data_IF_299300245002
#
_entry.id   IF_299300245002
#
_cell.length_a   1.000
_cell.length_b   1.000
_cell.length_c   1.000
_cell.angle_alpha   90.00
_cell.angle_beta   90.00
_cell.angle_gamma   90.00
#
_symmetry.space_group_name_H-M   'P 1'
#
loop_
_entity.id
_entity.type
_entity.pdbx_description
1 polymer ?
#
# COMPACT_ATOMS: atom_id res chain seq x y z
N UNK A 1 -5.24 -12.27 -4.49
CA UNK A 1 -5.89 -13.95 -4.47
C UNK A 1 -4.07 -14.68 -4.70
N UNK A 2 -3.16 -14.41 -5.80
CA UNK A 2 -2.19 -14.95 -6.07
C UNK A 2 -1.35 -15.07 -4.59
N UNK A 3 -0.88 -13.68 -3.92
CA UNK A 3 -0.44 -13.71 -3.15
C UNK A 3 -0.61 -14.45 -1.18
N UNK A 4 -2.02 -14.32 -1.12
CA UNK A 4 -2.48 -14.91 -0.15
C UNK A 4 -2.71 -16.40 -0.59
N UNK A 5 -2.37 -17.48 -1.61
CA UNK A 5 -2.62 -18.35 -1.98
C UNK A 5 -1.15 -19.00 -1.79
N UNK A 6 0.36 -18.23 -2.11
CA UNK A 6 1.82 -18.40 -2.03
C UNK A 6 1.68 -17.66 -0.43
N UNK A 7 1.69 -17.59 0.30
CA UNK A 7 1.90 -16.98 1.55
C UNK A 7 1.06 -17.78 2.69
N UNK A 8 -0.23 -18.46 2.71
CA UNK A 8 -1.30 -19.16 3.64
C UNK A 8 -0.33 -20.66 3.74
N UNK A 9 0.57 -21.32 2.48
CA UNK A 9 1.05 -22.22 3.27
C UNK A 9 2.15 -22.58 4.18
N UNK A 10 3.09 -21.04 3.73
CA UNK A 10 4.24 -21.22 4.91
C UNK A 10 3.69 -21.56 6.35
N UNK A 11 5.04 -22.02 7.08
CA UNK A 11 4.88 -22.53 8.16
C UNK A 11 5.09 -21.24 9.01
N UNK A 12 3.93 -21.23 9.99
CA UNK A 12 4.08 -20.44 10.71
C UNK A 12 3.27 -19.38 10.57
N UNK A 13 2.86 -19.42 9.29
CA UNK A 13 1.32 -18.41 9.02
C UNK A 13 0.15 -18.91 9.97
N UNK A 14 -0.72 -18.71 9.98
CA UNK A 14 -1.93 -18.41 10.67
C UNK A 14 -3.50 -18.49 9.95
N UNK A 15 -2.77 -17.07 9.49
CA UNK A 15 -4.21 -16.76 8.33
C UNK A 15 -3.65 -15.72 7.57
N UNK A 16 -4.35 -15.08 6.61
CA UNK A 16 -4.02 -13.72 6.05
C UNK A 16 -5.58 -12.79 5.58
N UNK A 17 -5.32 -11.95 6.17
CA UNK A 17 -6.61 -10.95 5.98
C UNK A 17 -5.84 -9.38 4.66
N UNK A 18 -7.12 -9.94 3.55
CA UNK A 18 -6.46 -9.10 2.28
C UNK A 18 -7.51 -8.04 1.56
N UNK A 19 -6.93 -6.92 2.40
CA UNK A 19 -8.14 -5.50 1.48
C UNK A 19 -7.88 -4.93 0.38
N UNK A 20 -8.31 -5.54 -0.92
CA UNK A 20 -8.21 -4.56 -2.28
C UNK A 20 -8.64 -3.66 -2.41
N UNK A 21 -8.22 -2.45 -3.04
CA UNK A 21 -8.84 -1.35 -3.23
C UNK A 21 -8.14 -0.19 -1.94
N UNK A 22 -7.28 -0.89 -0.68
CA UNK A 22 -6.83 -0.07 0.38
C UNK A 22 -5.08 -0.12 0.74
N UNK A 23 -4.84 1.11 0.84
CA UNK A 23 -3.68 0.98 1.06
C UNK A 23 -3.66 1.66 2.55
N UNK A 24 -2.58 0.54 2.90
CA UNK A 24 -2.28 0.77 4.40
C UNK A 24 -1.71 1.60 4.97
N UNK A 25 -0.64 2.01 4.79
CA UNK A 25 -0.02 3.15 5.18
C UNK A 25 -0.59 4.21 5.49
N UNK A 26 -1.13 5.01 4.33
CA UNK A 26 -2.23 5.99 4.24
C UNK A 26 -3.51 5.58 4.77
N UNK A 27 -4.00 4.46 5.44
CA UNK A 27 -5.34 4.36 5.64
C UNK A 27 -6.16 4.52 4.66
N UNK A 28 -6.19 4.65 3.26
CA UNK A 28 -6.97 5.75 2.24
C UNK A 28 -7.44 4.28 1.41
N UNK A 29 -8.85 4.73 0.42
CA UNK A 29 -9.18 3.81 -0.21
C UNK A 29 -8.04 4.25 -1.19
N UNK A 30 -7.59 3.59 -2.27
CA UNK A 30 -6.85 3.37 -3.53
C UNK A 30 -6.87 2.39 -4.33
N UNK A 31 -7.44 2.31 -4.97
CA UNK A 31 -7.95 1.11 -6.24
C UNK A 31 -6.79 0.20 -6.54
N UNK A 32 -5.69 1.14 -7.28
CA UNK A 32 -4.37 0.35 -7.30
C UNK A 32 -3.45 0.16 -6.13
N UNK A 33 -3.78 -0.16 -5.29
CA UNK A 33 -3.56 -0.52 -3.85
C UNK A 33 -4.10 -1.38 -3.15
N UNK A 34 -3.06 -2.51 -2.19
CA UNK A 34 -3.68 -3.85 -1.42
C UNK A 34 -3.32 -3.68 0.26
N UNK A 35 -3.48 -4.12 0.82
CA UNK A 35 -3.12 -4.08 2.26
C UNK A 35 -2.94 -5.62 2.60
N UNK A 36 -2.21 -6.36 3.01
CA UNK A 36 -2.45 -7.49 4.09
C UNK A 36 -1.82 -7.70 5.09
N UNK A 37 -2.59 -8.24 5.85
CA UNK A 37 -2.32 -8.77 7.24
C UNK A 37 -2.80 -10.02 7.54
N UNK A 38 -0.89 -10.48 7.88
CA UNK A 38 -0.79 -11.88 7.80
C UNK A 38 -0.39 -12.12 9.15
N UNK A 39 -1.28 -12.38 10.16
CA UNK A 39 -1.37 -13.28 11.62
C UNK A 39 -0.55 -13.99 11.72
N UNK A 40 0.43 -14.00 12.14
CA UNK A 40 1.48 -15.48 12.56
C UNK A 40 1.13 -16.21 13.94
N UNK A 41 1.02 -17.57 13.75
CA UNK A 41 0.59 -18.79 14.94
C UNK A 41 1.67 -18.04 16.24
N UNK A 42 1.40 -18.63 17.32
CA UNK A 42 1.94 -18.22 18.52
C UNK A 42 3.37 -18.46 18.48
N UNK A 43 3.95 -17.54 19.96
CA UNK A 43 5.46 -18.11 19.56
C UNK A 43 6.06 -19.15 20.18
N UNK A 44 5.29 -19.78 21.00
CA UNK A 44 5.60 -21.20 21.36
C UNK A 44 5.20 -22.15 19.79
N UNK A 45 4.37 -21.96 19.39
CA UNK A 45 4.84 -22.83 17.88
C UNK A 45 5.28 -22.52 16.70
N UNK A 46 5.31 -21.62 17.26
CA UNK A 46 6.29 -21.17 16.37
C UNK A 46 8.06 -21.75 16.19
N UNK A 47 8.30 -21.82 17.53
CA UNK A 47 9.20 -22.46 18.76
C UNK A 47 9.65 -23.74 17.91
N UNK A 48 8.40 -24.64 18.45
CA UNK A 48 7.93 -25.86 17.91
C UNK A 48 8.47 -26.46 16.51
N UNK A 49 8.18 -25.49 15.52
CA UNK A 49 8.40 -25.92 14.14
C UNK A 49 9.35 -25.18 14.01
N UNK A 50 10.69 -24.87 14.50
CA UNK A 50 11.32 -24.01 14.15
C UNK A 50 12.08 -23.25 13.21
N UNK A 51 10.59 -21.79 13.20
CA UNK A 51 10.10 -20.62 12.62
C UNK A 51 10.28 -19.21 12.83
N UNK A 52 11.52 -18.43 12.76
CA UNK A 52 11.39 -17.08 13.27
C UNK A 52 10.69 -16.33 12.80
N UNK A 53 10.43 -14.84 12.82
CA UNK A 53 9.83 -13.61 11.90
C UNK A 53 10.46 -13.52 10.87
N UNK A 54 11.74 -13.46 10.68
CA UNK A 54 13.06 -13.24 9.63
C UNK A 54 12.89 -14.88 9.04
N UNK A 55 12.87 -15.88 9.19
CA UNK A 55 12.66 -16.85 8.31
C UNK A 55 11.69 -16.98 7.57
N UNK A 56 10.05 -16.63 8.21
CA UNK A 56 9.10 -16.21 7.80
C UNK A 56 8.82 -15.34 6.41
N UNK A 57 9.64 -14.17 6.98
CA UNK A 57 9.49 -12.92 5.52
C UNK A 57 10.33 -13.23 4.68
N UNK A 58 11.72 -14.10 4.97
CA UNK A 58 12.72 -14.16 3.67
C UNK A 58 11.98 -15.60 2.99
N UNK A 59 11.02 -16.39 3.71
CA UNK A 59 10.47 -17.41 3.10
C UNK A 59 8.79 -16.51 2.05
N UNK A 60 8.31 -16.14 2.91
CA UNK A 60 7.40 -14.76 2.27
C UNK A 60 7.93 -14.19 1.04
N UNK A 61 9.20 -13.59 1.09
CA UNK A 61 9.48 -12.53 0.03
C UNK A 61 9.97 -13.58 -0.66
N UNK A 62 10.46 -15.09 -0.85
CA UNK A 62 10.90 -15.76 -2.09
C UNK A 62 9.29 -16.35 -2.92
N UNK A 63 8.62 -16.31 -2.11
CA UNK A 63 7.14 -17.34 -2.36
C UNK A 63 6.58 -16.14 -3.23
N UNK A 64 6.77 -14.98 -3.29
CA UNK A 64 6.20 -14.08 -4.17
C UNK A 64 6.98 -13.12 -5.20
N UNK A 65 8.25 -13.53 -5.14
CA UNK A 65 9.34 -12.95 -6.13
C UNK A 65 8.92 -12.63 -7.48
N UNK A 66 8.52 -13.87 -7.99
CA UNK A 66 7.48 -13.90 -9.64
C UNK A 66 6.54 -13.35 -9.63
N UNK A 67 6.06 -12.47 -8.78
CA UNK A 67 4.64 -11.35 -8.82
C UNK A 67 4.77 -10.16 -9.25
N UNK A 68 4.73 -10.03 -10.92
CA UNK A 68 5.23 -8.67 -11.18
C UNK A 68 4.13 -7.64 -11.80
N UNK A 69 3.04 -8.12 -11.25
CA UNK A 69 1.68 -7.31 -11.31
C UNK A 69 1.84 -6.54 -10.33
N UNK A 70 2.33 -6.66 -9.46
CA UNK A 70 2.31 -5.84 -8.06
C UNK A 70 3.55 -5.69 -7.71
N UNK A 71 4.29 -4.20 -7.09
CA UNK A 71 5.23 -4.49 -6.15
C UNK A 71 4.78 -4.53 -4.57
N UNK A 72 5.30 -5.80 -4.24
CA UNK A 72 5.22 -6.08 -2.77
C UNK A 72 5.92 -5.75 -1.77
N UNK A 73 5.35 -5.06 -0.42
CA UNK A 73 6.51 -4.52 0.24
C UNK A 73 6.22 -5.37 1.85
N UNK A 74 6.96 -6.70 2.26
CA UNK A 74 6.91 -7.08 3.57
C UNK A 74 7.35 -6.59 4.55
N UNK A 75 6.60 -5.73 5.70
CA UNK A 75 6.42 -4.86 6.63
C UNK A 75 6.29 -5.96 8.00
N UNK A 76 7.71 -5.95 8.73
CA UNK A 76 7.22 -6.59 10.08
C UNK A 76 6.47 -5.28 11.48
N UNK A 77 5.94 -5.84 12.05
CA UNK A 77 5.15 -4.89 13.09
C UNK A 77 5.97 -4.44 13.82
N UNK A 78 5.35 -3.16 14.57
CA UNK A 78 6.45 -2.66 15.32
C UNK A 78 6.92 -3.18 16.26
N UNK A 79 8.23 -3.51 17.02
CA UNK A 79 8.25 -4.32 18.19
C UNK A 79 7.94 -3.83 19.51
N UNK A 80 7.20 -2.59 19.32
CA UNK A 80 6.22 -2.14 20.39
C UNK A 80 4.64 -1.95 19.94
N UNK A 81 3.91 -2.47 20.80
CA UNK A 81 2.29 -1.95 20.09
C UNK A 81 2.02 -0.28 20.65
N UNK A 82 1.44 0.22 19.69
CA UNK A 82 1.08 1.50 19.97
C UNK A 82 2.18 2.68 19.66
N UNK A 83 3.55 2.23 19.18
CA UNK A 83 4.48 3.80 18.92
C UNK A 83 4.86 2.97 16.71
N UNK A 84 4.08 3.76 16.29
CA UNK A 84 3.58 3.40 15.09
C UNK A 84 3.30 2.72 14.53
N UNK A 85 3.38 2.88 13.12
CA UNK A 85 2.86 1.54 11.89
C UNK A 85 4.12 0.23 11.70
N UNK A 86 5.21 1.13 12.13
CA UNK A 86 6.49 0.37 11.79
C UNK A 86 7.53 0.72 12.14
N UNK A 87 8.51 -0.71 12.88
CA UNK A 87 9.45 -0.30 13.76
C UNK A 87 10.81 0.37 13.17
N UNK A 88 11.49 0.98 13.90
CA UNK A 88 12.58 2.23 13.26
C UNK A 88 12.18 3.50 13.42
N UNK A 89 13.12 4.64 12.41
CA UNK A 89 12.83 5.88 12.26
C UNK A 89 12.28 6.30 10.78
N UNK A 90 11.49 7.42 11.33
CA UNK A 90 10.63 8.17 10.16
C UNK A 90 11.43 9.28 9.86
N UNK A 91 12.13 9.46 8.42
CA UNK A 91 12.80 10.51 7.79
C UNK A 91 11.21 11.32 6.98
N UNK A 92 11.25 12.59 7.05
CA UNK A 92 10.31 13.46 6.56
C UNK A 92 11.54 13.94 5.17
N UNK A 93 10.80 13.67 3.90
CA UNK A 93 11.63 14.35 2.43
C UNK A 93 10.38 15.47 2.32
N UNK A 94 11.02 16.88 2.25
CA UNK A 94 9.68 17.75 2.20
C UNK A 94 10.61 18.87 0.47
N UNK A 95 9.63 19.01 -0.75
CA UNK A 95 9.95 19.37 -1.65
C UNK A 95 10.10 21.46 -1.65
N UNK A 96 10.58 21.91 -0.95
CA UNK A 96 10.80 23.29 -0.42
C UNK A 96 10.84 24.10 -1.59
N UNK A 97 11.49 23.65 -3.20
CA UNK A 97 11.58 24.49 -3.94
C UNK A 97 10.61 24.54 -5.44
N UNK A 98 9.42 23.41 -4.75
CA UNK A 98 8.30 23.53 -5.62
C UNK A 98 8.36 22.75 -6.94
N UNK A 99 9.82 21.93 -7.33
CA UNK A 99 10.03 21.21 -8.20
C UNK A 99 9.48 19.99 -8.80
N UNK A 100 8.48 19.90 -7.84
CA UNK A 100 7.19 18.66 -7.88
C UNK A 100 7.29 17.94 -7.57
N UNK A 101 6.25 16.68 -7.48
CA UNK A 101 6.22 15.61 -6.78
C UNK A 101 7.07 14.27 -7.95
N UNK A 102 7.47 14.43 -8.92
CA UNK A 102 8.30 14.16 -9.61
C UNK A 102 9.91 13.93 -9.20
N UNK A 103 9.66 15.31 -9.32
CA UNK A 103 11.76 15.16 -8.99
C UNK A 103 11.77 14.70 -7.38
N UNK A 104 10.95 15.14 -6.45
CA UNK A 104 10.75 14.75 -5.24
C UNK A 104 10.94 13.26 -5.07
N UNK A 105 9.85 12.26 -5.60
CA UNK A 105 10.19 10.63 -5.53
C UNK A 105 11.32 10.26 -6.15
N UNK A 106 12.01 11.21 -7.37
CA UNK A 106 13.84 10.75 -7.85
C UNK A 106 14.48 11.20 -6.78
N UNK A 107 14.58 12.00 -6.23
CA UNK A 107 15.44 12.27 -4.93
C UNK A 107 15.49 11.32 -3.66
N UNK A 108 13.76 11.20 -3.44
CA UNK A 108 13.31 10.21 -2.44
C UNK A 108 14.15 8.55 -2.72
N UNK A 109 13.53 8.38 -3.62
CA UNK A 109 14.69 7.24 -4.06
C UNK A 109 16.15 7.22 -4.36
N UNK A 110 16.50 7.92 -4.55
CA UNK A 110 17.84 7.82 -4.52
C UNK A 110 18.84 8.32 -3.04
N UNK A 111 18.06 8.81 -2.28
CA UNK A 111 18.11 8.78 -1.11
C UNK A 111 18.24 7.27 -0.37
N UNK A 112 17.12 6.60 -0.55
CA UNK A 112 16.87 5.65 -0.16
C UNK A 112 18.00 4.31 -0.24
N UNK A 113 18.48 4.27 -2.01
CA UNK A 113 19.25 4.02 -2.44
C UNK A 113 20.81 4.27 -1.78
N UNK A 114 21.08 5.27 -1.22
CA UNK A 114 22.71 5.63 -0.47
C UNK A 114 22.49 4.78 0.74
N UNK A 115 21.24 4.84 1.88
CA UNK A 115 20.81 4.99 2.87
C UNK A 115 21.06 3.17 2.76
N UNK A 116 20.27 2.43 2.14
CA UNK A 116 20.58 1.44 2.27
C UNK A 116 21.76 0.02 1.99
N UNK A 117 22.66 1.58 1.19
CA UNK A 117 24.04 1.26 0.95
C UNK A 117 25.02 1.67 2.41
N UNK A 118 24.59 2.53 3.58
CA UNK A 118 25.21 2.62 4.44
C UNK A 118 25.54 1.51 5.81
N UNK A 119 26.19 1.08 6.30
CA UNK A 119 26.33 0.06 7.16
C UNK A 119 25.73 0.59 8.83
N UNK A 120 24.97 -0.08 9.40
CA UNK A 120 23.93 0.26 10.28
C UNK A 120 22.77 0.39 9.49
N UNK A 121 22.47 0.67 8.52
CA UNK A 121 21.13 0.96 7.98
C UNK A 121 20.40 -0.45 7.15
N UNK A 122 18.82 -0.51 7.56
CA UNK A 122 18.87 -1.86 6.50
C UNK A 122 16.94 -1.30 6.92
N UNK A 123 16.84 -1.80 5.83
CA UNK A 123 14.92 -1.82 5.20
C UNK A 123 14.59 -0.73 4.93
N UNK A 124 15.45 0.83 4.69
CA UNK A 124 15.26 2.35 4.03
C UNK A 124 14.07 1.63 2.60
N UNK A 125 12.86 2.42 3.20
CA UNK A 125 11.76 2.34 1.81
C UNK A 125 10.74 3.51 2.11
N UNK A 126 10.24 3.77 1.72
CA UNK A 126 9.45 4.75 1.16
C UNK A 126 7.84 3.91 0.44
N UNK A 127 6.66 4.67 1.12
CA UNK A 127 5.39 4.49 0.41
C UNK A 127 4.86 5.42 -0.35
N UNK A 128 5.23 6.50 -0.51
CA UNK A 128 5.52 7.29 -1.79
C UNK A 128 5.70 7.02 -3.24
N UNK A 129 4.42 7.24 -3.56
CA UNK A 129 4.47 6.42 -5.27
C UNK A 129 3.49 7.85 -6.27
N UNK A 130 3.92 8.39 -7.10
CA UNK A 130 3.62 9.39 -8.27
C UNK A 130 3.12 8.95 -9.32
N UNK A 131 2.76 7.09 -9.59
CA UNK A 131 2.31 6.23 -10.82
C UNK A 131 1.17 6.05 -10.66
N UNK A 132 0.13 6.79 -9.33
CA UNK A 132 -1.08 6.39 -8.61
C UNK A 132 -2.16 6.82 -10.51
N UNK A 133 -2.55 5.55 -11.33
CA UNK A 133 -3.69 6.00 -12.35
C UNK A 133 -4.76 6.94 -11.99
N UNK A 134 -4.69 7.88 -12.47
CA UNK A 134 -6.04 8.29 -12.36
C UNK A 134 -7.20 8.54 -13.56
N UNK A 135 -7.85 9.04 -13.78
CA UNK A 135 -9.06 9.09 -14.90
C UNK A 135 -9.36 10.70 -14.87
N UNK A 136 -9.25 11.33 -15.75
CA UNK A 136 -9.73 12.86 -16.51
C UNK A 136 -10.89 12.59 -17.06
N UNK A 137 -12.07 13.14 -16.18
CA UNK A 137 -13.29 13.08 -16.41
C UNK A 137 -13.23 14.93 -17.16
N UNK A 138 -13.17 14.90 -18.73
CA UNK A 138 -13.64 16.21 -19.23
C UNK A 138 -14.92 15.89 -19.42
N UNK A 139 -15.68 17.48 -18.70
CA UNK A 139 -17.08 17.30 -18.59
C UNK A 139 -17.45 18.95 -19.90
N UNK A 140 -18.28 18.71 -21.02
CA UNK A 140 -18.49 19.55 -21.89
C UNK A 140 -20.07 20.10 -21.19
N UNK A 141 -19.66 21.56 -19.78
CA UNK A 141 -20.86 22.03 -19.15
C UNK A 141 -21.48 22.67 -20.12
N UNK A 142 -21.23 23.59 -21.39
CA UNK A 142 -21.49 24.21 -22.11
C UNK A 142 -22.77 23.34 -22.74
N UNK A 143 -22.60 22.19 -23.05
CA UNK A 143 -23.52 21.09 -23.99
C UNK A 143 -24.50 20.16 -22.88
N UNK A 144 -24.33 20.19 -21.02
CA UNK A 144 -24.94 19.52 -20.45
C UNK A 144 -25.94 20.68 -20.30
N UNK A 145 -25.39 22.42 -20.27
CA UNK A 145 -26.32 23.37 -20.21
C UNK A 145 -27.18 23.30 -20.83
N UNK A 146 -27.29 23.37 -22.23
CA UNK A 146 -28.05 23.41 -23.52
C UNK A 146 -29.11 22.02 -23.51
N UNK A 147 -28.61 21.40 -22.96
CA UNK A 147 -29.73 19.82 -22.65
C UNK A 147 -30.40 20.32 -21.24
N UNK A 148 -30.48 21.38 -20.77
CA UNK A 148 -30.81 21.45 -19.30
C UNK A 148 -30.47 20.15 -17.99
N UNK A 149 -29.19 19.97 -18.27
CA UNK A 149 -28.51 18.51 -17.28
C UNK A 149 -27.52 19.45 -16.37
N UNK A 150 -27.74 20.07 -15.08
CA UNK A 150 -27.36 20.73 -14.51
C UNK A 150 -25.50 19.74 -14.09
N UNK A 151 -24.56 20.79 -13.68
CA UNK A 151 -23.74 20.29 -13.49
C UNK A 151 -23.01 18.91 -12.09
N UNK A 152 -23.93 19.46 -11.42
CA UNK A 152 -23.80 18.56 -10.74
C UNK A 152 -24.95 17.20 -10.64
N UNK A 153 -25.94 16.89 -11.22
CA UNK A 153 -26.24 15.46 -11.58
C UNK A 153 -25.30 15.17 -12.77
N UNK A 154 -24.42 15.70 -13.10
CA UNK A 154 -23.53 14.47 -13.82
C UNK A 154 -22.59 13.96 -13.16
N UNK A 155 -21.68 14.76 -12.26
CA UNK A 155 -20.67 14.81 -11.12
C UNK A 155 -21.26 13.73 -10.14
N UNK A 156 -22.90 13.97 -9.39
CA UNK A 156 -23.15 12.66 -8.78
C UNK A 156 -23.31 11.42 -9.72
N UNK A 157 -23.75 11.44 -11.22
CA UNK A 157 -23.72 10.37 -11.69
C UNK A 157 -22.84 9.20 -11.77
N UNK A 158 -21.49 10.27 -11.78
CA UNK A 158 -20.12 10.12 -11.78
C UNK A 158 -19.70 9.46 -10.61
N UNK A 159 -20.20 9.76 -9.51
CA UNK A 159 -19.49 9.27 -8.08
C UNK A 159 -20.47 8.09 -8.17
N UNK A 160 -21.70 8.12 -8.67
CA UNK A 160 -21.97 6.40 -8.73
C UNK A 160 -22.06 5.46 -9.07
N UNK A 161 -21.52 5.72 -10.42
CA UNK A 161 -21.10 4.40 -11.12
C UNK A 161 -19.80 4.19 -11.49
N UNK A 162 -18.64 5.42 -10.64
CA UNK A 162 -17.47 5.14 -10.76
C UNK A 162 -16.94 5.17 -9.08
N UNK A 163 -17.38 5.52 -8.13
CA UNK A 163 -17.63 5.53 -6.65
C UNK A 163 -18.18 4.60 -5.85
N UNK A 164 -19.46 3.70 -6.61
CA UNK A 164 -20.46 3.51 -5.93
C UNK A 164 -21.25 4.41 -4.99
N UNK A 165 -22.80 3.92 -4.59
CA UNK A 165 -23.69 4.59 -3.66
C UNK A 165 -23.40 4.43 -2.66
N UNK A 166 -23.11 4.91 -1.46
CA UNK A 166 -23.46 5.03 -0.13
C UNK A 166 -25.00 4.50 0.43
N UNK A 167 -25.29 3.54 0.44
CA UNK A 167 -26.53 3.35 0.83
C UNK A 167 -26.95 3.03 2.36
N UNK A 168 -26.17 2.86 3.52
CA UNK A 168 -26.37 2.29 4.73
C UNK A 168 -25.13 1.90 5.49
N UNK A 169 -24.85 2.09 6.93
CA UNK A 169 -24.06 1.87 7.73
C UNK A 169 -25.06 0.28 8.39
N UNK A 170 -24.36 -0.89 8.38
CA UNK A 170 -25.12 -1.64 9.27
C UNK A 170 -24.41 -2.05 10.55
#
# INVERSE_FOLDING_TARGET
RKVADRILPLKGVKGAVMLAGFDGPSQTLAPNSAAAYIPLKSFEDRENLGVTLASIMGEARKATADINEARLMIVPPPLIQGIGSAGGYRLMVEDRGGHGYADLAAKSYGLIGKANQTPGLNQIYTFFDTNTPRVFADIDRAKADLIGVPPERVFEALNVYLGSAYVNDF
#
